data_IF_878392913413
#
_entry.id   IF_878392913413
#
_cell.length_a   1.000
_cell.length_b   1.000
_cell.length_c   1.000
_cell.angle_alpha   90.00
_cell.angle_beta   90.00
_cell.angle_gamma   90.00
#
_symmetry.space_group_name_H-M   'P 1'
#
loop_
_entity.id
_entity.type
_entity.pdbx_description
1 polymer ?
#
# COMPACT_ATOMS: atom_id res chain seq x y z
N UNK A 1 -27.00 -24.36 32.48
CA UNK A 1 -27.24 -22.69 32.76
C UNK A 1 -26.37 -21.96 30.92
N UNK A 2 -27.68 -21.53 30.33
CA UNK A 2 -26.98 -21.70 28.95
C UNK A 2 -25.71 -20.12 28.94
N UNK A 3 -24.53 -20.87 28.55
CA UNK A 3 -23.66 -19.78 28.28
C UNK A 3 -24.30 -17.97 27.95
N UNK A 4 -23.63 -17.04 28.40
CA UNK A 4 -23.92 -15.63 28.09
C UNK A 4 -23.46 -15.54 26.39
N UNK A 5 -24.47 -15.38 26.04
CA UNK A 5 -23.21 -14.88 24.40
C UNK A 5 -23.20 -13.63 24.01
N UNK A 6 -21.56 -14.04 23.68
CA UNK A 6 -20.75 -12.63 23.89
C UNK A 6 -21.03 -12.08 22.94
N UNK A 7 -21.35 -10.12 23.18
CA UNK A 7 -21.95 -8.93 22.60
C UNK A 7 -21.06 -8.29 22.07
N UNK A 8 -21.00 -7.99 21.08
CA UNK A 8 -20.81 -7.16 19.91
C UNK A 8 -20.63 -5.90 19.43
N UNK A 9 -20.47 -4.78 20.01
CA UNK A 9 -21.09 -3.85 19.40
C UNK A 9 -20.54 -3.01 17.91
N UNK A 10 -21.29 -2.62 17.16
CA UNK A 10 -20.76 -2.27 15.83
C UNK A 10 -21.57 -1.07 15.31
N UNK A 11 -20.70 0.14 15.32
CA UNK A 11 -20.83 1.24 15.19
C UNK A 11 -20.23 2.11 13.74
N UNK A 12 -21.20 2.80 13.08
CA UNK A 12 -20.84 2.91 11.66
C UNK A 12 -21.63 4.35 11.38
N UNK A 13 -20.86 5.19 10.08
CA UNK A 13 -21.45 6.24 9.75
C UNK A 13 -22.01 6.20 8.36
N UNK A 14 -23.19 7.35 8.32
CA UNK A 14 -23.79 8.04 7.66
C UNK A 14 -22.96 8.60 6.22
N UNK A 15 -21.88 9.04 6.96
CA UNK A 15 -20.85 9.73 6.09
C UNK A 15 -19.70 8.88 5.23
N UNK A 16 -19.58 7.64 5.42
CA UNK A 16 -19.07 6.12 4.94
C UNK A 16 -19.56 5.53 3.58
N UNK A 17 -19.32 5.81 2.67
CA UNK A 17 -19.33 5.32 0.78
C UNK A 17 -19.51 3.85 0.88
N UNK A 18 -18.81 3.15 1.66
CA UNK A 18 -18.92 1.76 1.71
C UNK A 18 -19.52 1.33 3.30
N UNK A 19 -20.66 0.49 2.96
CA UNK A 19 -21.48 -0.26 4.04
C UNK A 19 -20.38 -1.22 4.47
N UNK A 20 -19.55 -0.86 5.65
CA UNK A 20 -19.01 -1.39 6.33
C UNK A 20 -19.13 -2.06 7.43
N UNK A 21 -20.59 -1.85 8.14
CA UNK A 21 -21.55 -2.43 9.58
C UNK A 21 -21.99 -3.60 8.68
N UNK A 22 -22.73 -3.75 7.57
CA UNK A 22 -23.28 -4.64 6.83
C UNK A 22 -21.91 -5.83 6.65
N UNK A 23 -21.34 -5.15 6.19
CA UNK A 23 -19.51 -6.19 5.57
C UNK A 23 -19.47 -7.07 7.18
N UNK A 24 -19.42 -6.34 8.46
CA UNK A 24 -18.65 -6.57 9.69
C UNK A 24 -19.91 -7.43 9.58
N UNK A 25 -21.07 -7.14 10.00
CA UNK A 25 -21.85 -8.61 10.52
C UNK A 25 -22.07 -9.30 9.58
N UNK A 26 -22.11 -9.42 8.07
CA UNK A 26 -21.63 -10.78 7.24
C UNK A 26 -20.96 -11.75 7.63
N UNK A 27 -19.74 -10.80 7.90
CA UNK A 27 -18.31 -11.99 8.59
C UNK A 27 -18.73 -12.56 9.73
N UNK A 28 -18.94 -11.77 10.72
CA UNK A 28 -19.14 -12.56 11.99
C UNK A 28 -20.47 -13.26 12.29
N UNK A 29 -21.69 -12.60 11.20
CA UNK A 29 -22.63 -13.97 11.60
C UNK A 29 -22.49 -15.19 10.86
N UNK A 30 -21.80 -15.12 9.85
CA UNK A 30 -21.43 -16.35 9.23
C UNK A 30 -20.62 -17.43 9.85
N UNK A 31 -19.50 -16.67 10.69
CA UNK A 31 -18.62 -17.45 11.01
C UNK A 31 -18.59 -17.69 12.28
N UNK A 32 -19.21 -16.80 13.01
CA UNK A 32 -19.27 -17.09 14.57
C UNK A 32 -20.70 -16.86 15.15
N UNK A 33 -21.76 -17.89 14.75
CA UNK A 33 -23.27 -17.73 15.05
C UNK A 33 -23.74 -17.49 16.55
N UNK A 34 -22.78 -17.64 17.54
CA UNK A 34 -23.02 -17.43 19.00
C UNK A 34 -23.12 -16.89 19.28
N UNK A 35 -22.12 -15.32 18.50
CA UNK A 35 -22.31 -13.88 18.74
C UNK A 35 -23.14 -12.85 18.67
N UNK A 36 -23.64 -11.98 19.63
CA UNK A 36 -24.72 -11.53 19.28
C UNK A 36 -24.62 -9.85 19.00
N UNK A 37 -24.64 -9.50 18.09
CA UNK A 37 -24.33 -8.07 16.93
C UNK A 37 -25.84 -7.05 17.70
N UNK A 38 -25.11 -6.05 17.97
CA UNK A 38 -25.52 -4.90 18.32
C UNK A 38 -25.31 -3.73 17.53
N UNK A 39 -25.95 -3.22 16.36
CA UNK A 39 -25.31 -2.28 15.41
C UNK A 39 -26.32 -0.65 15.90
N UNK A 40 -25.19 -0.08 15.40
CA UNK A 40 -25.79 1.79 15.42
C UNK A 40 -25.48 2.05 14.43
N UNK A 41 -25.91 3.40 13.90
CA UNK A 41 -25.39 4.28 12.65
C UNK A 41 -25.78 5.80 13.23
N UNK A 42 -24.21 6.33 13.21
CA UNK A 42 -24.04 7.72 13.24
C UNK A 42 -24.01 8.72 11.94
N UNK A 43 -24.01 9.75 12.29
CA UNK A 43 -23.45 10.48 10.99
C UNK A 43 -22.28 10.66 10.90
N UNK A 44 -21.16 10.75 11.80
CA UNK A 44 -19.74 11.09 10.92
C UNK A 44 -18.55 10.59 11.96
N UNK A 45 -17.14 10.11 11.73
CA UNK A 45 -16.56 9.91 12.54
C UNK A 45 -16.28 10.18 13.96
N UNK A 46 -16.95 11.94 14.32
CA UNK A 46 -16.77 12.55 15.64
C UNK A 46 -17.66 11.91 16.19
N UNK A 47 -18.64 11.24 15.74
CA UNK A 47 -19.84 10.58 16.55
C UNK A 47 -19.97 9.12 17.33
N UNK A 48 -18.60 8.79 16.78
CA UNK A 48 -18.23 7.08 16.86
C UNK A 48 -17.80 6.97 18.37
N UNK A 49 -17.20 8.27 19.00
CA UNK A 49 -16.42 7.76 20.70
C UNK A 49 -17.46 7.40 21.35
N UNK A 50 -18.59 8.24 21.35
CA UNK A 50 -19.34 8.48 22.45
C UNK A 50 -20.65 7.52 22.02
N UNK A 51 -21.01 6.94 21.06
CA UNK A 51 -21.55 5.76 20.98
C UNK A 51 -21.39 4.29 21.29
N UNK A 52 -19.60 4.05 20.66
CA UNK A 52 -19.05 2.92 20.77
C UNK A 52 -18.58 2.92 22.49
N UNK A 53 -19.06 4.04 23.24
CA UNK A 53 -18.86 4.06 24.66
C UNK A 53 -20.26 3.84 25.40
N UNK A 54 -21.29 4.32 24.79
CA UNK A 54 -22.56 3.89 25.22
C UNK A 54 -23.07 2.15 25.25
N UNK A 55 -22.58 1.89 23.71
CA UNK A 55 -22.52 0.02 23.19
C UNK A 55 -22.21 -0.67 24.55
N UNK A 56 -20.89 -0.23 25.00
CA UNK A 56 -19.82 -1.22 25.93
C UNK A 56 -20.39 -0.81 27.35
N UNK A 57 -20.81 -0.04 27.70
CA UNK A 57 -21.75 0.51 28.88
C UNK A 57 -23.08 -0.40 29.24
N UNK A 58 -23.96 -0.45 27.79
CA UNK A 58 -25.02 -0.86 27.65
C UNK A 58 -24.85 -3.13 27.62
N UNK A 59 -23.16 -3.43 27.64
CA UNK A 59 -23.43 -4.50 27.96
C UNK A 59 -22.42 -5.31 26.98
N UNK A 60 -21.76 -4.81 25.95
CA UNK A 60 -21.25 -5.27 24.49
C UNK A 60 -19.85 -5.42 25.05
N UNK A 61 -19.57 -6.71 25.31
CA UNK A 61 -18.15 -6.85 25.62
C UNK A 61 -16.32 -6.15 24.96
N UNK A 62 -16.73 -5.92 23.97
CA UNK A 62 -16.26 -5.08 22.49
C UNK A 62 -17.35 -4.08 21.59
N UNK A 63 -16.47 -3.45 21.18
CA UNK A 63 -16.91 -2.27 19.82
C UNK A 63 -16.10 -2.02 18.86
N UNK A 64 -16.70 -2.36 17.09
CA UNK A 64 -16.05 -1.77 16.20
C UNK A 64 -16.90 -0.39 15.54
N UNK A 65 -15.72 0.32 15.77
CA UNK A 65 -15.91 1.53 15.28
C UNK A 65 -15.36 1.82 14.07
N UNK A 66 -16.33 2.22 12.83
CA UNK A 66 -16.38 2.18 11.52
C UNK A 66 -16.45 3.31 10.97
N UNK A 67 -15.31 3.85 10.15
CA UNK A 67 -15.68 5.15 9.27
C UNK A 67 -14.13 5.17 8.36
N UNK A 68 -15.41 6.15 7.43
CA UNK A 68 -14.59 6.61 6.34
C UNK A 68 -13.85 8.13 6.32
N UNK A 69 -12.74 8.15 5.94
CA UNK A 69 -11.79 9.89 6.02
C UNK A 69 -11.62 10.14 4.94
N UNK A 70 -12.53 11.33 4.91
CA UNK A 70 -12.27 11.87 3.49
C UNK A 70 -11.40 12.89 3.03
N UNK A 71 -10.20 12.81 1.85
CA UNK A 71 -9.10 13.08 1.34
C UNK A 71 -8.68 14.44 1.51
N UNK A 72 -9.74 15.57 2.30
CA UNK A 72 -8.86 16.80 3.00
C UNK A 72 -8.10 16.77 3.88
N UNK A 73 -7.16 17.81 4.25
CA UNK A 73 -6.47 17.55 5.82
C UNK A 73 -7.14 18.00 6.54
N UNK A 74 -8.45 18.69 6.33
CA UNK A 74 -9.25 18.71 8.25
C UNK A 74 -10.07 17.33 8.32
N UNK A 75 -10.27 16.86 7.66
CA UNK A 75 -10.73 15.66 7.61
C UNK A 75 -9.83 14.25 8.13
N UNK A 76 -8.50 14.33 7.81
CA UNK A 76 -7.63 14.04 8.63
C UNK A 76 -7.51 13.76 9.81
N UNK A 77 -7.90 15.68 10.00
CA UNK A 77 -7.35 15.81 12.00
C UNK A 77 -8.46 15.73 12.76
N UNK A 78 -10.24 15.82 12.09
CA UNK A 78 -11.46 15.21 12.82
C UNK A 78 -11.44 13.57 13.26
N UNK A 79 -10.60 12.68 11.75
CA UNK A 79 -10.49 12.16 12.10
C UNK A 79 -9.50 11.08 13.28
N UNK A 80 -8.26 12.07 13.45
CA UNK A 80 -7.09 11.93 14.66
C UNK A 80 -8.24 12.33 16.14
N UNK A 81 -8.95 13.45 16.33
CA UNK A 81 -10.09 13.55 17.37
C UNK A 81 -10.96 12.40 17.84
N UNK A 82 -11.32 12.12 16.32
CA UNK A 82 -12.47 11.27 17.14
C UNK A 82 -11.40 9.71 17.07
N UNK A 83 -9.99 9.52 16.93
CA UNK A 83 -9.29 8.14 17.40
C UNK A 83 -8.97 8.73 19.09
N UNK A 84 -9.19 9.95 19.49
CA UNK A 84 -9.04 10.59 20.77
C UNK A 84 -9.75 10.24 21.60
N UNK A 85 -11.00 10.39 21.24
CA UNK A 85 -12.25 10.30 22.03
C UNK A 85 -12.43 8.64 21.96
N UNK A 86 -11.85 7.40 21.09
CA UNK A 86 -12.36 6.17 21.60
C UNK A 86 -11.05 5.96 21.93
N UNK A 87 -9.99 6.02 22.09
CA UNK A 87 -9.46 6.01 22.82
C UNK A 87 -9.54 6.22 24.56
N UNK A 88 -10.09 7.38 24.70
CA UNK A 88 -11.18 7.72 25.71
C UNK A 88 -12.03 6.81 26.12
N UNK A 89 -12.79 5.95 25.73
CA UNK A 89 -14.21 5.33 25.57
C UNK A 89 -13.14 4.16 26.07
N UNK A 90 -12.22 3.36 25.49
CA UNK A 90 -11.51 2.07 25.98
C UNK A 90 -10.71 2.34 27.59
N UNK A 91 -10.36 3.65 27.31
CA UNK A 91 -9.57 3.66 29.39
C UNK A 91 -10.97 3.43 29.94
N UNK A 92 -12.28 4.25 29.76
CA UNK A 92 -13.36 5.15 30.70
C UNK A 92 -13.94 3.27 31.07
N UNK A 93 -14.09 2.57 30.44
CA UNK A 93 -14.75 1.58 30.15
C UNK A 93 -14.12 0.17 30.46
N UNK A 94 -12.94 0.02 30.28
CA UNK A 94 -12.06 -0.96 30.57
C UNK A 94 -12.03 -1.86 29.27
N UNK A 95 -13.15 -1.87 28.52
CA UNK A 95 -13.14 -2.11 26.88
C UNK A 95 -12.62 -1.94 25.82
N UNK A 96 -12.66 -2.99 24.71
CA UNK A 96 -11.68 -2.65 23.85
C UNK A 96 -12.89 -2.06 22.68
N UNK A 97 -11.89 -1.10 21.74
CA UNK A 97 -12.89 -0.54 20.57
C UNK A 97 -11.68 -0.77 19.58
N UNK A 98 -12.29 -1.70 18.44
CA UNK A 98 -11.73 -1.63 17.30
C UNK A 98 -11.55 -0.62 16.32
N UNK A 99 -11.14 0.58 15.81
CA UNK A 99 -11.02 1.21 15.28
C UNK A 99 -10.94 0.73 13.60
N UNK A 100 -11.35 1.03 12.80
CA UNK A 100 -11.31 0.83 11.71
C UNK A 100 -11.68 2.36 10.60
N UNK A 101 -10.89 3.14 10.51
CA UNK A 101 -10.86 4.05 10.04
C UNK A 101 -10.38 3.83 8.17
N UNK A 102 -10.83 3.90 7.30
CA UNK A 102 -10.23 4.46 5.49
C UNK A 102 -10.05 5.07 5.17
N UNK A 103 -9.03 5.82 4.88
CA UNK A 103 -8.96 6.91 4.10
C UNK A 103 -8.99 7.16 3.00
N UNK A 104 -9.79 8.02 2.11
CA UNK A 104 -10.01 8.19 0.81
C UNK A 104 -8.60 7.98 -0.36
N UNK A 105 -7.70 8.68 0.40
CA UNK A 105 -5.81 8.42 -0.18
C UNK A 105 -5.39 7.77 0.25
N UNK A 106 -6.01 6.53 0.71
CA UNK A 106 -5.08 4.82 0.72
C UNK A 106 -5.27 4.63 -0.85
N UNK A 107 -6.26 4.98 -1.23
CA UNK A 107 -6.58 4.30 -2.95
C UNK A 107 -6.36 5.27 -4.03
N UNK A 108 -5.95 4.69 -5.23
CA UNK A 108 -6.06 5.32 -6.62
C UNK A 108 -7.46 4.95 -7.19
N UNK A 109 -8.20 3.96 -6.78
CA UNK A 109 -9.72 3.89 -7.30
C UNK A 109 -10.85 3.72 -6.26
N UNK A 110 -11.70 3.50 -7.09
CA UNK A 110 -13.03 3.44 -6.27
C UNK A 110 -13.12 2.30 -6.04
N UNK A 111 -12.82 0.95 -6.70
CA UNK A 111 -12.57 -0.22 -6.93
C UNK A 111 -11.61 -0.85 -5.64
N UNK A 112 -10.28 -0.07 -5.83
CA UNK A 112 -9.16 -0.19 -4.57
C UNK A 112 -9.83 0.08 -3.61
N UNK A 113 -10.69 1.31 -3.41
CA UNK A 113 -10.67 1.32 -2.14
C UNK A 113 -11.85 0.46 -1.41
N UNK A 114 -13.03 0.65 -2.30
CA UNK A 114 -14.06 -0.27 -1.73
C UNK A 114 -13.10 -2.12 -1.18
N UNK A 115 -12.24 -2.62 -2.18
CA UNK A 115 -11.55 -3.31 -1.46
C UNK A 115 -10.74 -3.52 -0.38
N UNK A 116 -10.38 -1.90 -0.16
CA UNK A 116 -9.45 -1.93 0.95
C UNK A 116 -10.43 -1.70 2.65
N UNK A 117 -11.66 -1.26 2.32
CA UNK A 117 -12.73 -1.53 3.03
C UNK A 117 -13.20 -2.76 3.52
N UNK A 118 -13.48 -3.59 2.68
CA UNK A 118 -13.96 -4.59 2.58
C UNK A 118 -12.90 -5.90 3.75
N UNK A 119 -11.48 -5.79 2.84
CA UNK A 119 -10.92 -6.12 3.31
C UNK A 119 -10.53 -6.00 4.89
N UNK A 120 -10.14 -5.04 5.57
CA UNK A 120 -9.72 -4.45 6.54
C UNK A 120 -11.39 -4.45 7.47
N UNK A 121 -12.06 -4.40 7.39
CA UNK A 121 -13.61 -4.43 7.77
C UNK A 121 -14.10 -6.13 8.23
N UNK A 122 -13.48 -6.97 7.24
CA UNK A 122 -13.63 -8.71 7.61
C UNK A 122 -13.36 -8.43 8.75
N UNK A 123 -11.12 -8.60 8.40
CA UNK A 123 -10.51 -8.98 9.14
C UNK A 123 -10.49 -8.91 10.42
N UNK A 124 -10.92 -7.26 10.61
CA UNK A 124 -11.16 -6.51 12.39
C UNK A 124 -12.18 -7.01 12.76
N UNK A 125 -13.55 -7.53 12.00
CA UNK A 125 -14.26 -8.14 12.73
C UNK A 125 -14.23 -9.39 13.31
N UNK A 126 -13.28 -10.26 12.47
CA UNK A 126 -12.45 -11.37 13.31
C UNK A 126 -12.06 -11.26 14.56
N UNK A 127 -10.95 -10.09 14.24
CA UNK A 127 -10.33 -9.82 15.54
C UNK A 127 -10.36 -9.33 17.10
N UNK A 128 -12.46 -8.52 16.75
CA UNK A 128 -12.98 -8.41 17.45
C UNK A 128 -13.29 -9.46 17.70
N UNK A 129 -13.91 -10.49 17.29
CA UNK A 129 -14.58 -11.78 17.92
C UNK A 129 -13.53 -12.26 18.97
N UNK A 130 -12.56 -12.63 18.33
CA UNK A 130 -11.21 -13.02 19.22
C UNK A 130 -10.69 -12.49 20.23
N UNK A 131 -10.91 -11.33 20.43
CA UNK A 131 -10.54 -10.59 21.78
C UNK A 131 -11.76 -11.12 22.62
N UNK A 132 -12.78 -10.76 21.79
CA UNK A 132 -13.84 -11.00 23.26
C UNK A 132 -14.08 -12.31 23.49
N UNK A 133 -13.84 -13.60 22.70
CA UNK A 133 -13.98 -14.35 23.08
C UNK A 133 -13.32 -15.14 23.70
N UNK A 134 -11.99 -15.53 23.06
CA UNK A 134 -10.16 -16.36 23.29
C UNK A 134 -9.05 -15.56 22.76
N UNK A 135 -9.05 -14.40 23.72
CA UNK A 135 -7.57 -13.49 23.41
C UNK A 135 -6.56 -14.62 23.23
N UNK A 136 -6.07 -15.58 24.04
CA UNK A 136 -5.05 -16.35 24.01
C UNK A 136 -4.26 -16.54 22.74
N UNK A 137 -5.68 -16.70 21.46
CA UNK A 137 -5.03 -17.01 20.39
C UNK A 137 -4.04 -16.14 19.64
N UNK A 138 -4.78 -14.79 20.28
CA UNK A 138 -3.77 -13.77 19.48
C UNK A 138 -1.91 -13.94 19.60
N UNK A 139 -1.18 -14.74 20.91
CA UNK A 139 -0.07 -15.12 21.20
C UNK A 139 0.14 -15.88 19.99
N UNK A 140 -0.49 -16.76 19.05
CA UNK A 140 0.13 -17.51 18.01
C UNK A 140 0.89 -16.89 16.94
N UNK A 141 0.06 -15.25 17.18
CA UNK A 141 0.53 -14.62 16.25
C UNK A 141 1.46 -13.20 16.49
N UNK A 142 1.69 -13.20 17.84
CA UNK A 142 2.66 -12.42 17.88
C UNK A 142 4.14 -12.54 16.86
N UNK A 143 4.33 -11.06 16.42
CA UNK A 143 5.77 -11.08 15.96
C UNK A 143 5.25 -11.52 14.39
N UNK A 144 4.20 -11.94 14.03
CA UNK A 144 4.10 -12.58 12.29
C UNK A 144 3.57 -11.31 11.23
N UNK A 145 3.82 -9.91 11.93
CA UNK A 145 3.09 -9.05 11.16
C UNK A 145 1.76 -9.20 10.06
N UNK A 146 1.10 -9.73 10.91
CA UNK A 146 -0.40 -9.91 10.34
C UNK A 146 -1.36 -8.35 10.08
N UNK A 147 -1.63 -8.13 8.73
CA UNK A 147 -1.96 -6.95 8.96
C UNK A 147 -3.82 -6.78 8.30
N UNK A 148 -4.07 -5.82 8.40
CA UNK A 148 -5.63 -5.67 8.12
C UNK A 148 -5.94 -4.58 7.09
N UNK A 149 -6.42 -5.23 6.04
CA UNK A 149 -6.76 -4.35 4.52
C UNK A 149 -5.48 -4.45 3.54
N UNK A 150 -4.31 -5.01 3.88
CA UNK A 150 -3.15 -4.84 2.65
C UNK A 150 -2.62 -6.19 3.32
N UNK A 151 -1.88 -6.89 2.16
CA UNK A 151 -0.94 -7.92 2.44
C UNK A 151 -0.34 -8.28 3.76
N UNK A 152 -0.03 -9.35 4.85
CA UNK A 152 0.79 -9.39 5.69
C UNK A 152 1.87 -9.49 5.72
N UNK A 153 2.85 -8.81 5.85
CA UNK A 153 4.21 -8.43 6.16
C UNK A 153 4.99 -9.40 6.43
N UNK A 154 4.76 -10.74 7.28
CA UNK A 154 5.74 -11.78 7.83
C UNK A 154 5.92 -10.77 8.84
N UNK A 155 6.84 -12.13 9.76
CA UNK A 155 7.98 -12.00 10.77
C UNK A 155 9.18 -11.01 10.11
N UNK A 156 9.94 -10.07 11.22
CA UNK A 156 11.24 -9.90 10.64
C UNK A 156 12.39 -10.65 11.14
N UNK A 157 12.88 -11.55 9.87
CA UNK A 157 14.08 -12.44 10.01
C UNK A 157 15.47 -12.16 9.53
N UNK A 158 15.96 -11.64 10.53
CA UNK A 158 17.12 -11.03 10.56
C UNK A 158 18.24 -11.68 10.12
N UNK A 159 18.48 -12.94 10.32
CA UNK A 159 19.26 -13.90 9.43
C UNK A 159 19.43 -14.11 8.08
N UNK A 160 18.42 -13.84 7.68
CA UNK A 160 18.35 -14.00 5.71
C UNK A 160 18.50 -12.98 4.73
N UNK A 161 19.69 -12.63 3.91
CA UNK A 161 19.67 -11.88 3.62
C UNK A 161 18.74 -11.81 2.17
N UNK A 162 17.93 -10.94 2.16
CA UNK A 162 16.76 -11.32 0.99
C UNK A 162 17.21 -11.02 -0.26
N UNK A 163 16.50 -11.57 -1.38
CA UNK A 163 17.20 -10.58 -2.57
C UNK A 163 16.49 -9.57 -2.81
N UNK A 164 17.40 -8.45 -4.07
CA UNK A 164 16.72 -7.62 -4.07
C UNK A 164 15.95 -7.76 -5.08
N UNK A 165 14.34 -7.05 -4.57
CA UNK A 165 13.37 -6.95 -4.98
C UNK A 165 13.53 -5.59 -6.29
N UNK A 166 13.50 -5.69 -7.53
CA UNK A 166 13.31 -4.86 -8.21
C UNK A 166 12.36 -4.26 -9.24
N UNK A 167 12.16 -3.22 -9.74
CA UNK A 167 10.96 -2.45 -10.17
C UNK A 167 11.39 -2.27 -11.54
N UNK A 168 10.87 -2.08 -12.65
CA UNK A 168 11.28 -2.20 -13.73
C UNK A 168 10.15 -1.11 -14.50
N UNK A 169 10.25 0.06 -15.21
CA UNK A 169 9.49 1.25 -15.50
C UNK A 169 10.09 1.35 -17.21
N UNK A 170 9.46 1.73 -17.96
CA UNK A 170 9.97 1.31 -19.76
C UNK A 170 8.88 2.52 -20.24
N UNK A 171 9.00 3.34 -20.99
CA UNK A 171 8.68 4.32 -21.88
C UNK A 171 8.69 3.70 -23.25
N UNK A 172 7.26 3.23 -23.58
CA UNK A 172 7.36 2.65 -24.81
C UNK A 172 6.93 3.39 -26.26
N UNK A 173 7.77 4.58 -26.75
CA UNK A 173 7.47 5.25 -27.58
C UNK A 173 7.58 4.62 -29.20
N UNK A 174 8.95 3.20 -29.17
CA UNK A 174 8.37 2.75 -29.47
C UNK A 174 8.76 1.18 -29.37
N UNK A 175 7.88 0.51 -29.36
CA UNK A 175 8.09 -0.75 -28.84
C UNK A 175 9.05 -2.03 -28.94
N UNK A 176 9.33 -1.70 -30.44
CA UNK A 176 10.75 -2.88 -30.69
C UNK A 176 12.15 -3.09 -29.90
N UNK A 177 12.37 -1.32 -29.79
CA UNK A 177 13.47 -1.09 -28.98
C UNK A 177 12.98 -0.84 -27.34
N UNK A 178 11.86 -0.39 -27.03
CA UNK A 178 11.76 -0.61 -25.41
C UNK A 178 11.67 -1.88 -24.80
N UNK A 179 11.32 -2.66 -25.77
CA UNK A 179 11.04 -3.91 -25.63
C UNK A 179 12.31 -5.14 -25.84
N UNK A 180 13.53 -4.79 -26.29
CA UNK A 180 14.47 -5.27 -26.51
C UNK A 180 14.89 -4.98 -25.18
N UNK A 181 15.10 -3.43 -24.73
CA UNK A 181 15.47 -3.12 -23.44
C UNK A 181 14.89 -3.56 -22.22
N UNK A 182 13.70 -3.90 -22.27
CA UNK A 182 13.39 -4.44 -21.19
C UNK A 182 13.76 -6.09 -21.15
N UNK A 183 14.03 -6.86 -22.24
CA UNK A 183 14.09 -8.37 -21.90
C UNK A 183 15.80 -8.59 -22.14
N UNK A 184 16.88 -7.21 -22.05
CA UNK A 184 17.94 -7.53 -21.84
C UNK A 184 18.23 -7.14 -20.05
N UNK A 185 16.91 -5.98 -19.44
CA UNK A 185 16.80 -5.58 -18.36
C UNK A 185 16.63 -7.03 -17.29
N UNK A 186 15.59 -7.57 -18.17
CA UNK A 186 15.23 -8.71 -17.97
C UNK A 186 16.01 -10.11 -17.15
N UNK A 187 16.91 -10.33 -17.95
CA UNK A 187 17.85 -11.22 -17.95
C UNK A 187 19.26 -10.76 -17.46
N UNK A 188 19.75 -9.29 -16.92
CA UNK A 188 20.76 -8.93 -16.55
C UNK A 188 19.85 -9.06 -14.74
N UNK A 189 18.68 -8.54 -14.70
CA UNK A 189 18.32 -9.20 -13.25
C UNK A 189 18.25 -9.87 -12.44
N UNK A 190 18.22 -11.32 -13.60
CA UNK A 190 17.98 -12.68 -13.03
C UNK A 190 19.53 -13.28 -12.73
N UNK A 191 20.45 -12.91 -13.85
CA UNK A 191 22.10 -13.08 -13.70
C UNK A 191 22.75 -12.31 -12.17
N UNK A 192 21.59 -11.35 -11.69
CA UNK A 192 22.17 -10.63 -10.60
C UNK A 192 21.57 -10.90 -9.24
N UNK A 193 20.83 -11.82 -9.43
CA UNK A 193 19.85 -12.72 -8.01
C UNK A 193 18.83 -11.61 -7.81
N UNK A 194 18.83 -10.61 -8.45
CA UNK A 194 17.37 -9.76 -8.17
C UNK A 194 16.41 -10.11 -8.66
N UNK A 195 14.85 -9.90 -7.94
CA UNK A 195 13.73 -10.38 -8.01
C UNK A 195 12.73 -9.46 -8.72
N UNK A 196 12.45 -9.49 -10.14
CA UNK A 196 11.98 -8.30 -10.65
C UNK A 196 10.09 -8.47 -9.97
N UNK A 197 9.95 -7.48 -9.26
CA UNK A 197 8.30 -7.89 -8.69
C UNK A 197 7.15 -7.48 -10.25
N UNK A 198 8.00 -5.81 -10.21
CA UNK A 198 6.61 -5.78 -11.59
C UNK A 198 7.47 -4.91 -12.69
N UNK A 199 6.88 -4.82 -13.74
CA UNK A 199 7.24 -3.97 -14.72
C UNK A 199 5.75 -3.24 -15.07
N UNK A 200 6.34 -1.76 -15.34
CA UNK A 200 5.33 -0.72 -15.67
C UNK A 200 5.68 -0.32 -17.10
N UNK A 201 5.07 -0.74 -18.22
CA UNK A 201 4.71 0.08 -19.20
C UNK A 201 3.80 1.44 -19.19
N UNK A 202 4.98 2.12 -19.60
CA UNK A 202 4.15 3.97 -19.92
C UNK A 202 4.73 4.35 -21.30
N UNK A 203 3.47 5.44 -21.95
CA UNK A 203 3.36 5.90 -23.58
C UNK A 203 4.62 6.41 -23.54
N UNK A 204 5.19 7.03 -23.01
CA UNK A 204 6.78 7.75 -23.37
C UNK A 204 7.51 8.23 -22.31
N UNK A 205 8.43 8.79 -22.18
CA UNK A 205 9.60 9.38 -21.32
C UNK A 205 9.56 10.27 -20.15
N UNK A 206 8.30 10.74 -20.01
CA UNK A 206 7.58 12.00 -19.94
C UNK A 206 6.65 11.35 -18.89
N UNK A 207 5.76 10.04 -18.70
CA UNK A 207 5.44 9.79 -18.04
C UNK A 207 5.88 8.42 -17.24
N UNK A 208 7.42 8.18 -17.26
CA UNK A 208 8.25 7.52 -16.79
C UNK A 208 8.85 7.73 -15.33
N UNK A 209 8.46 9.04 -14.74
CA UNK A 209 8.79 9.81 -13.65
C UNK A 209 7.80 9.49 -12.47
N UNK A 210 6.21 9.53 -12.93
CA UNK A 210 5.30 9.25 -12.28
C UNK A 210 4.60 7.80 -12.06
N UNK A 211 5.45 6.52 -13.14
CA UNK A 211 5.39 5.43 -12.64
C UNK A 211 6.25 5.21 -11.80
N UNK A 212 7.24 5.04 -11.87
CA UNK A 212 8.45 5.32 -10.57
C UNK A 212 7.98 5.57 -9.32
N UNK A 213 6.88 6.97 -9.18
CA UNK A 213 6.98 7.32 -8.07
C UNK A 213 6.08 6.20 -7.67
N UNK A 214 4.76 5.89 -8.43
CA UNK A 214 3.65 5.09 -8.12
C UNK A 214 4.97 3.26 -7.74
N UNK A 215 5.50 3.12 -8.42
CA UNK A 215 6.75 1.63 -8.01
C UNK A 215 6.97 1.84 -6.97
N UNK A 216 7.72 3.09 -6.31
CA UNK A 216 8.62 3.28 -5.05
C UNK A 216 7.84 3.34 -3.63
N UNK A 217 6.59 3.67 -3.89
CA UNK A 217 5.41 3.75 -3.14
C UNK A 217 5.18 2.18 -2.58
N UNK A 218 5.61 1.22 -3.14
CA UNK A 218 5.67 -1.04 -3.25
C UNK A 218 7.02 -0.91 -2.01
N UNK A 219 6.73 -1.29 -0.90
CA UNK A 219 7.52 -1.05 0.22
C UNK A 219 8.28 -2.37 -0.37
N UNK A 220 7.85 -3.01 -0.68
CA UNK A 220 8.57 -4.50 -0.93
C UNK A 220 9.40 -4.06 -2.40
N UNK A 221 9.64 -3.30 -3.13
CA UNK A 221 10.39 -2.75 -4.10
C UNK A 221 11.44 -1.47 -3.59
N UNK A 222 13.50 -2.68 -3.62
CA UNK A 222 13.95 -1.54 -3.31
C UNK A 222 14.90 -1.08 -3.90
N UNK A 223 14.46 -1.19 -5.25
CA UNK A 223 15.10 -0.18 -6.15
C UNK A 223 14.42 -0.07 -7.97
N UNK A 224 14.40 0.59 -8.46
CA UNK A 224 13.62 0.97 -9.86
C UNK A 224 15.04 0.78 -10.61
N UNK A 225 14.51 0.04 -11.65
CA UNK A 225 15.26 0.68 -13.34
C UNK A 225 14.34 1.37 -14.13
N UNK A 226 15.00 2.41 -14.66
CA UNK A 226 13.91 3.65 -15.45
C UNK A 226 14.34 3.32 -16.85
N UNK A 227 13.44 3.03 -17.85
CA UNK A 227 14.30 2.79 -19.08
C UNK A 227 13.52 2.80 -20.35
N UNK A 228 13.82 3.33 -21.55
CA UNK A 228 13.44 3.93 -22.97
C UNK A 228 14.64 4.47 -23.59
N UNK A 229 13.49 5.47 -24.51
CA UNK A 229 14.62 6.84 -25.05
C UNK A 229 13.67 7.28 -25.62
N UNK A 230 14.50 8.47 -25.74
CA UNK A 230 14.36 9.88 -26.59
C UNK A 230 14.99 10.44 -27.98
N UNK A 231 13.72 9.82 -28.85
CA UNK A 231 14.51 10.37 -30.26
C UNK A 231 14.73 11.56 -30.47
N UNK A 232 15.90 12.32 -31.42
CA UNK A 232 16.51 13.71 -31.79
C UNK A 232 15.03 14.29 -32.79
N UNK A 233 14.02 15.24 -31.95
CA UNK A 233 12.97 15.84 -32.83
C UNK A 233 13.79 16.77 -33.45
N UNK A 234 13.06 17.73 -34.88
CA UNK A 234 13.23 19.05 -35.50
C UNK A 234 13.02 19.81 -34.40
N UNK A 235 13.02 20.30 -33.18
CA UNK A 235 12.55 21.09 -31.98
C UNK A 235 14.06 20.59 -30.94
N UNK A 236 13.66 21.66 -29.86
CA UNK A 236 14.11 21.11 -28.66
C UNK A 236 13.43 20.44 -27.62
N UNK A 237 12.13 20.16 -27.93
CA UNK A 237 11.03 19.29 -26.97
C UNK A 237 11.88 17.97 -26.68
N UNK A 238 12.27 17.05 -27.56
CA UNK A 238 12.94 16.16 -27.36
C UNK A 238 14.31 16.55 -25.88
N UNK A 239 14.94 16.96 -25.93
CA UNK A 239 15.93 17.41 -24.91
C UNK A 239 14.96 17.76 -23.50
N UNK A 240 14.11 19.02 -23.85
CA UNK A 240 13.12 19.23 -22.68
C UNK A 240 12.48 18.00 -21.20
N UNK A 241 12.16 16.88 -22.64
CA UNK A 241 11.36 15.97 -22.55
C UNK A 241 12.40 15.01 -21.29
N UNK A 242 13.71 14.63 -22.03
CA UNK A 242 14.79 14.04 -21.54
C UNK A 242 15.26 14.48 -20.19
N UNK A 243 15.59 15.94 -20.18
CA UNK A 243 16.11 16.56 -19.30
C UNK A 243 15.53 16.37 -17.68
N UNK A 244 13.81 17.01 -18.12
CA UNK A 244 13.10 16.93 -17.17
C UNK A 244 12.54 15.44 -16.05
N UNK A 245 12.73 14.68 -17.07
CA UNK A 245 11.89 13.20 -17.12
C UNK A 245 13.60 12.64 -15.91
N UNK A 246 14.72 12.99 -16.54
CA UNK A 246 16.13 12.59 -15.68
C UNK A 246 16.12 13.24 -14.44
N UNK A 247 15.71 14.13 -13.92
CA UNK A 247 15.74 15.17 -12.97
C UNK A 247 14.68 14.75 -11.98
N UNK A 248 12.91 14.59 -12.34
CA UNK A 248 12.97 14.34 -11.78
C UNK A 248 12.65 12.75 -11.39
N UNK A 249 13.29 11.74 -12.09
CA UNK A 249 13.99 10.19 -11.65
C UNK A 249 15.29 10.51 -10.24
N UNK A 250 16.01 11.53 -10.41
CA UNK A 250 16.28 11.43 -9.56
C UNK A 250 16.07 12.06 -8.20
N UNK A 251 15.49 13.28 -8.28
CA UNK A 251 14.33 13.63 -7.38
C UNK A 251 13.87 12.40 -6.37
N UNK A 252 13.10 11.40 -7.42
CA UNK A 252 12.47 10.47 -6.87
C UNK A 252 13.12 9.36 -5.99
N UNK A 253 14.49 8.83 -6.26
CA UNK A 253 15.70 8.21 -5.85
C UNK A 253 15.47 9.01 -4.11
N UNK A 254 15.84 10.26 -4.17
CA UNK A 254 16.24 11.00 -3.24
C UNK A 254 14.67 11.03 -1.63
N UNK A 255 14.00 11.64 -2.34
CA UNK A 255 12.75 11.53 -1.49
C UNK A 255 12.11 9.80 -1.30
N UNK A 256 12.50 9.10 -2.14
CA UNK A 256 12.39 7.60 -1.60
C UNK A 256 13.20 6.79 -0.94
N UNK A 257 14.45 7.41 -0.91
CA UNK A 257 15.81 6.97 -0.06
C UNK A 257 16.46 5.19 -0.89
N UNK A 258 15.31 5.26 -2.28
CA UNK A 258 15.97 4.18 -2.87
C UNK A 258 16.41 4.47 -4.13
N UNK A 259 17.45 3.33 -4.75
CA UNK A 259 18.15 3.79 -5.87
C UNK A 259 16.89 3.87 -6.74
N UNK A 260 17.03 5.02 -7.86
CA UNK A 260 16.20 4.71 -9.20
C UNK A 260 17.27 5.39 -9.85
N UNK A 261 17.65 4.19 -11.09
CA UNK A 261 18.88 4.07 -12.31
C UNK A 261 18.47 4.01 -13.26
N UNK A 262 18.51 5.13 -14.23
CA UNK A 262 18.93 5.84 -15.58
C UNK A 262 19.09 5.04 -16.54
N UNK A 263 18.44 4.22 -16.76
CA UNK A 263 18.24 3.32 -18.57
C UNK A 263 17.68 4.11 -19.64
N UNK A 264 17.25 5.12 -19.54
CA UNK A 264 16.81 6.12 -20.52
C UNK A 264 17.76 6.88 -21.30
N UNK A 265 17.86 6.70 -22.60
CA UNK A 265 18.74 7.56 -23.81
C UNK A 265 18.56 8.14 -24.38
N UNK A 266 19.28 9.45 -24.84
CA UNK A 266 19.07 10.23 -25.80
C UNK A 266 19.87 9.38 -27.30
N UNK A 267 19.15 9.44 -28.40
CA UNK A 267 19.28 9.42 -29.39
C UNK A 267 19.03 9.92 -30.66
N UNK A 268 19.75 10.18 -31.58
CA UNK A 268 19.89 11.02 -33.22
C UNK A 268 18.59 10.52 -33.99
N UNK A 269 18.49 8.63 -33.63
CA UNK A 269 17.99 8.08 -34.60
C UNK A 269 17.43 6.72 -34.02
N UNK A 270 16.52 5.85 -34.96
CA UNK A 270 16.07 4.64 -34.27
C UNK A 270 17.55 3.86 -34.35
N UNK A 271 18.23 3.79 -35.15
CA UNK A 271 19.67 2.68 -35.41
C UNK A 271 20.21 2.93 -34.25
N UNK A 272 20.71 4.00 -33.70
CA UNK A 272 21.78 4.18 -32.62
C UNK A 272 20.46 4.18 -31.66
N UNK A 273 19.93 4.44 -31.07
CA UNK A 273 18.68 3.30 -30.18
C UNK A 273 19.16 1.45 -30.51
N UNK A 274 19.22 1.27 -31.16
CA UNK A 274 19.20 -0.45 -31.59
C UNK A 274 20.87 -0.74 -31.40
N UNK A 275 21.73 0.14 -31.52
CA UNK A 275 22.79 -0.28 -31.04
C UNK A 275 23.47 0.06 -29.28
N UNK A 276 22.47 0.62 -28.90
CA UNK A 276 22.56 1.76 -27.44
C UNK A 276 21.82 0.72 -26.70
N UNK A 277 20.75 0.08 -26.99
CA UNK A 277 19.41 -0.73 -25.76
C UNK A 277 20.38 -1.38 -25.17
N UNK A 278 20.75 -2.96 -25.37
CA UNK A 278 21.49 -3.53 -24.77
C UNK A 278 22.13 -2.98 -23.56
N UNK A 279 23.45 -1.92 -23.94
CA UNK A 279 23.93 -1.75 -23.01
C UNK A 279 23.49 -1.16 -21.45
N UNK A 280 22.79 -0.26 -22.18
CA UNK A 280 22.03 1.14 -21.35
C UNK A 280 21.20 0.31 -20.54
N UNK A 281 20.34 -0.79 -20.70
CA UNK A 281 19.17 -1.36 -20.31
C UNK A 281 20.15 -2.64 -19.04
N UNK A 282 21.28 -3.27 -19.35
CA UNK A 282 21.79 -4.02 -18.10
C UNK A 282 22.57 -2.91 -17.82
N UNK A 283 23.41 -1.91 -17.58
CA UNK A 283 23.86 -1.09 -16.85
C UNK A 283 22.67 -0.75 -15.71
N UNK A 284 21.46 0.01 -16.32
CA UNK A 284 20.42 0.67 -15.35
C UNK A 284 20.34 -0.70 -13.93
N UNK A 285 19.76 -1.83 -14.62
CA UNK A 285 19.72 -2.99 -13.61
C UNK A 285 21.43 -3.03 -12.71
N UNK A 286 22.29 -3.02 -13.18
CA UNK A 286 23.55 -3.29 -12.50
C UNK A 286 23.83 -2.10 -12.01
N UNK A 287 23.21 -0.61 -11.69
CA UNK A 287 23.23 0.28 -11.13
C UNK A 287 22.35 0.46 -9.68
N UNK A 288 21.41 0.03 -10.27
CA UNK A 288 19.98 -0.20 -9.24
C UNK A 288 20.67 -1.59 -7.76
N UNK A 289 21.13 -2.91 -8.83
CA UNK A 289 21.32 -3.77 -7.80
C UNK A 289 22.26 -3.54 -6.93
N UNK A 290 23.15 -3.15 -7.61
CA UNK A 290 24.73 -3.19 -6.79
C UNK A 290 24.54 -1.50 -6.01
N UNK A 291 23.69 -0.34 -6.27
CA UNK A 291 23.84 0.64 -5.06
C UNK A 291 22.78 -0.08 -3.73
N UNK A 292 21.71 -0.91 -3.58
CA UNK A 292 20.77 -1.60 -3.30
C UNK A 292 22.07 -2.38 -2.08
N UNK A 293 22.98 -2.91 -2.69
CA UNK A 293 23.98 -4.04 -2.10
C UNK A 293 24.81 -3.00 -1.50
N UNK A 294 25.29 -1.90 -1.76
CA UNK A 294 26.12 -1.02 -1.13
C UNK A 294 25.30 -0.43 0.53
N UNK A 295 24.23 -0.11 -0.18
CA UNK A 295 23.33 1.06 0.94
C UNK A 295 23.31 -0.24 2.43
N UNK A 296 22.58 -1.38 2.02
CA UNK A 296 22.25 -2.47 3.24
C UNK A 296 23.99 -2.98 4.07
N UNK A 297 25.23 -2.67 3.19
CA UNK A 297 26.38 -2.51 4.46
C UNK A 297 26.30 -1.23 5.91
N UNK A 298 25.50 -0.51 5.35
CA UNK A 298 25.74 1.02 6.23
C UNK A 298 24.36 0.98 7.22
N UNK A 299 23.37 -0.33 7.16
CA UNK A 299 22.11 -0.75 7.65
C UNK A 299 22.69 -1.43 9.16
#
# INVERSE_FOLDING_TARGET
>A
MAKKKVKIGIVDTMFSRVDMGALAIGEISRNYPDVEIVRTTVPGVKDLPPECRKLLESGCEICMALGMVGGAPIATQCAHEASLGIMQAKLITGKHVIEVFVHENEAWSEREFHSICENRTRKHAQNAVLLATNPAELVKNAGKGVRQGKEDEGGIDISKSEPITLGIVVGEFDRDVSGRMLAHALDEAGRMGAQVRSVMRVPGAFEVPLAVKKMLMDKKVHAVAALGYVEKGKTRHDRIVAENAAQEIMRLSLESRKPVSLGMIMVADRKEAQEREEGYARRAVMAAVKFVKELRKYE
#
